data_IF_209500133872
#
_entry.id   IF_209500133872
#
_cell.length_a   1.000
_cell.length_b   1.000
_cell.length_c   1.000
_cell.angle_alpha   90.00
_cell.angle_beta   90.00
_cell.angle_gamma   90.00
#
_symmetry.space_group_name_H-M   'P 1'
#
loop_
_entity.id
_entity.type
_entity.pdbx_description
1 polymer ?
#
# COMPACT_ATOMS: atom_id res chain seq x y z
N UNK A 1 3.79 17.75 -1.21
CA UNK A 1 4.01 17.00 -0.14
C UNK A 1 4.29 15.41 -0.05
N UNK A 2 5.59 15.68 0.81
CA UNK A 2 6.94 14.19 0.83
C UNK A 2 5.56 13.31 1.72
N UNK A 3 6.15 11.70 1.49
CA UNK A 3 5.41 10.92 2.07
C UNK A 3 6.91 9.94 1.91
N UNK A 4 6.44 8.77 3.29
CA UNK A 4 7.37 7.65 2.82
C UNK A 4 6.49 6.10 2.92
N UNK A 5 6.77 5.18 2.30
CA UNK A 5 5.89 3.77 2.27
C UNK A 5 6.37 3.04 3.81
N UNK A 6 5.15 2.84 4.08
CA UNK A 6 5.81 1.66 5.15
C UNK A 6 5.19 0.65 5.30
N UNK A 7 5.01 -0.44 6.01
CA UNK A 7 4.23 -1.92 6.62
C UNK A 7 3.75 -1.49 7.69
N UNK A 8 1.97 -1.84 7.48
CA UNK A 8 1.43 -2.01 9.19
C UNK A 8 1.07 -3.18 8.89
N UNK A 9 0.60 -2.88 10.53
CA UNK A 9 0.40 -5.00 11.00
C UNK A 9 -1.36 -4.12 10.43
N UNK A 10 -2.06 -5.57 10.75
CA UNK A 10 -3.55 -4.96 10.96
C UNK A 10 -3.63 -4.60 12.42
N UNK A 11 -4.67 -3.64 12.31
CA UNK A 11 -5.33 -3.27 13.55
C UNK A 11 -6.83 -3.14 14.06
N UNK A 12 -7.54 -3.44 14.89
CA UNK A 12 -8.76 -3.66 15.50
C UNK A 12 -9.00 -2.21 15.62
N UNK A 13 -9.68 -1.43 15.39
CA UNK A 13 -10.23 -0.30 15.09
C UNK A 13 -11.92 -0.22 16.04
N UNK A 14 -12.40 0.51 17.16
CA UNK A 14 -13.71 0.55 17.82
C UNK A 14 -14.31 1.84 17.95
N UNK A 15 -15.44 2.02 17.07
CA UNK A 15 -15.62 3.69 17.30
C UNK A 15 -17.36 3.84 16.50
N UNK A 16 -17.68 4.71 16.04
CA UNK A 16 -18.90 4.76 14.68
C UNK A 16 -18.79 5.30 13.54
N UNK A 17 -19.89 5.30 12.48
CA UNK A 17 -19.60 5.64 11.54
C UNK A 17 -21.02 6.36 10.92
N UNK A 18 -20.69 6.95 9.70
CA UNK A 18 -21.55 7.34 8.75
C UNK A 18 -21.21 7.31 7.24
N UNK A 19 -22.58 7.31 6.36
CA UNK A 19 -22.14 7.43 4.76
C UNK A 19 -22.23 8.74 4.47
N UNK A 20 -21.19 8.91 3.55
CA UNK A 20 -21.02 9.97 2.76
C UNK A 20 -20.03 10.26 1.81
N UNK A 21 -19.95 11.18 1.00
CA UNK A 21 -19.23 11.30 -0.52
C UNK A 21 -18.45 12.60 0.09
N UNK A 22 -17.55 12.81 -1.19
CA UNK A 22 -16.61 14.22 -1.18
C UNK A 22 -17.64 15.37 -2.23
N UNK A 23 -18.79 15.03 -2.65
CA UNK A 23 -19.39 15.69 -3.29
C UNK A 23 -20.85 16.47 -2.64
N UNK A 24 -20.98 15.68 -1.74
CA UNK A 24 -22.42 15.96 -1.02
C UNK A 24 -22.10 17.26 0.27
N UNK A 25 -23.10 18.01 -0.29
CA UNK A 25 -23.05 19.46 0.71
C UNK A 25 -22.91 19.28 2.19
N UNK A 26 -23.43 17.93 2.55
CA UNK A 26 -23.60 17.80 4.06
C UNK A 26 -22.56 17.12 4.73
N UNK A 27 -21.18 16.79 4.00
CA UNK A 27 -20.41 15.88 4.24
C UNK A 27 -19.39 16.15 5.73
N UNK A 28 -19.05 17.38 5.57
CA UNK A 28 -18.50 18.37 6.76
C UNK A 28 -19.36 18.42 7.92
N UNK A 29 -20.86 18.23 7.82
CA UNK A 29 -21.74 18.04 8.92
C UNK A 29 -21.99 16.21 9.66
N UNK A 30 -21.99 15.78 8.82
CA UNK A 30 -21.98 14.15 8.95
C UNK A 30 -20.58 14.00 9.92
N UNK A 31 -19.56 14.21 9.04
CA UNK A 31 -17.97 13.97 9.53
C UNK A 31 -17.51 14.67 11.18
N UNK A 32 -18.20 15.93 11.20
CA UNK A 32 -18.43 16.87 12.33
C UNK A 32 -19.49 16.03 13.49
N UNK A 33 -20.23 15.55 12.62
CA UNK A 33 -21.55 15.13 13.81
C UNK A 33 -20.71 13.99 14.60
N UNK A 34 -20.05 12.91 13.61
CA UNK A 34 -19.17 11.87 14.79
C UNK A 34 -18.41 11.83 15.46
N UNK A 35 -17.76 13.19 15.01
CA UNK A 35 -16.17 13.51 16.03
C UNK A 35 -16.86 14.12 17.58
N UNK A 36 -18.03 15.01 16.96
CA UNK A 36 -19.02 15.63 18.94
C UNK A 36 -19.42 14.06 18.85
N UNK A 37 -20.10 13.46 19.05
CA UNK A 37 -20.53 12.59 18.99
C UNK A 37 -19.83 11.86 19.88
N UNK A 38 -18.71 11.11 19.08
CA UNK A 38 -17.35 10.41 19.54
C UNK A 38 -16.97 10.98 20.88
N UNK A 39 -16.92 12.02 21.25
CA UNK A 39 -16.46 12.39 22.43
C UNK A 39 -17.15 13.33 23.41
N UNK A 40 -18.33 13.68 23.02
CA UNK A 40 -19.25 14.05 23.42
C UNK A 40 -20.01 13.61 24.53
N UNK A 41 -20.69 11.78 23.78
CA UNK A 41 -21.57 11.48 24.54
C UNK A 41 -20.95 10.13 24.76
N UNK A 42 -19.67 10.48 25.23
CA UNK A 42 -19.13 9.09 26.55
C UNK A 42 -18.81 8.05 25.25
N UNK A 43 -18.88 8.09 24.16
CA UNK A 43 -18.22 6.72 23.58
C UNK A 43 -16.77 6.81 23.36
N UNK A 44 -15.97 7.28 23.79
CA UNK A 44 -14.67 7.40 23.57
C UNK A 44 -14.62 7.14 24.83
N UNK A 45 -14.81 7.58 25.51
CA UNK A 45 -14.27 7.54 27.43
C UNK A 45 -15.11 5.70 27.75
N UNK A 46 -15.98 5.40 26.57
CA UNK A 46 -16.17 3.94 27.15
C UNK A 46 -15.89 2.66 26.65
N UNK A 47 -15.05 3.23 25.10
CA UNK A 47 -14.07 1.58 24.73
C UNK A 47 -13.32 1.52 25.84
N UNK A 48 -13.07 0.40 25.90
CA UNK A 48 -12.35 -0.56 26.72
C UNK A 48 -10.75 -0.91 26.05
N UNK A 49 -9.86 -1.35 26.54
CA UNK A 49 -8.81 -2.13 26.13
C UNK A 49 -7.88 -0.85 24.65
N UNK A 50 -8.22 -0.24 24.52
CA UNK A 50 -7.55 0.88 23.81
C UNK A 50 -5.66 1.07 24.09
N UNK A 51 -5.32 0.76 22.61
CA UNK A 51 -3.99 0.66 22.63
C UNK A 51 -2.93 1.52 22.75
N UNK A 52 -3.76 2.51 22.42
CA UNK A 52 -3.55 4.41 22.68
C UNK A 52 -4.41 5.10 22.92
N UNK A 53 -4.24 6.22 23.67
CA UNK A 53 -5.08 7.67 23.61
C UNK A 53 -5.28 8.14 22.09
N UNK A 54 -4.89 7.76 20.96
CA UNK A 54 -5.16 8.48 19.40
C UNK A 54 -6.29 8.20 18.96
N UNK A 55 -6.74 8.75 18.86
CA UNK A 55 -8.49 9.05 17.99
C UNK A 55 -7.99 8.87 16.45
N UNK A 56 -8.51 7.95 15.46
CA UNK A 56 -8.65 8.08 14.32
C UNK A 56 -10.06 8.41 13.34
N UNK A 57 -9.00 8.91 12.36
CA UNK A 57 -10.54 9.20 11.73
C UNK A 57 -10.06 8.13 10.36
N UNK A 58 -11.19 7.28 9.82
CA UNK A 58 -11.43 6.50 8.90
C UNK A 58 -12.28 6.30 7.92
N UNK A 59 -11.35 6.13 6.72
CA UNK A 59 -12.54 6.39 5.46
C UNK A 59 -12.44 4.65 5.03
N UNK A 60 -13.55 4.58 4.74
CA UNK A 60 -13.53 2.59 4.33
C UNK A 60 -14.81 2.63 3.64
N UNK A 61 -15.41 1.07 2.61
CA UNK A 61 -16.37 0.59 2.06
C UNK A 61 -16.79 1.64 1.21
N UNK A 62 -15.35 2.01 0.02
CA UNK A 62 -15.62 3.36 -1.23
C UNK A 62 -16.31 2.02 -2.52
N UNK A 63 -17.66 2.60 -2.56
CA UNK A 63 -18.35 2.28 -3.79
C UNK A 63 -17.65 2.65 -4.68
N UNK A 64 -16.53 3.15 -4.96
CA UNK A 64 -15.35 3.17 -5.95
C UNK A 64 -14.45 4.04 -5.46
N UNK A 65 -14.18 5.73 -6.61
CA UNK A 65 -13.17 6.13 -6.37
C UNK A 65 -13.20 7.43 -5.18
N UNK A 66 -12.78 8.26 -5.39
CA UNK A 66 -12.28 9.48 -4.32
C UNK A 66 -13.72 10.47 -4.38
N UNK A 67 -14.51 9.82 -6.05
CA UNK A 67 -15.56 10.32 -6.16
C UNK A 67 -17.03 9.95 -5.40
N UNK A 68 -16.85 8.53 -5.27
CA UNK A 68 -18.01 7.77 -4.61
C UNK A 68 -17.89 7.94 -3.08
N UNK A 69 -19.41 6.91 -3.10
CA UNK A 69 -19.67 7.29 -1.87
C UNK A 69 -18.87 6.17 -0.42
N UNK A 70 -18.59 6.70 0.74
CA UNK A 70 -17.91 5.83 1.58
C UNK A 70 -18.30 6.23 3.17
N UNK A 71 -17.55 5.46 4.02
CA UNK A 71 -17.62 5.55 5.09
C UNK A 71 -16.89 5.89 6.02
N UNK A 72 -17.74 7.24 7.02
CA UNK A 72 -16.15 7.77 7.84
C UNK A 72 -16.94 6.84 8.72
N UNK A 73 -15.54 6.86 9.34
CA UNK A 73 -15.87 6.16 10.93
C UNK A 73 -14.84 7.05 12.00
N UNK A 74 -15.25 7.53 12.53
CA UNK A 74 -14.08 7.75 14.08
C UNK A 74 -14.26 7.16 14.93
N UNK A 75 -13.01 6.64 15.54
CA UNK A 75 -12.73 5.16 16.30
C UNK A 75 -10.90 5.73 17.00
N UNK A 76 -10.98 4.52 18.06
CA UNK A 76 -9.99 4.46 18.21
C UNK A 76 -9.30 3.06 18.17
N UNK A 77 -7.83 2.93 18.12
CA UNK A 77 -7.14 1.42 18.36
C UNK A 77 -7.00 0.53 19.59
N UNK A 78 -8.24 -0.88 19.44
CA UNK A 78 -8.16 -1.46 20.90
C UNK A 78 -7.53 -3.00 20.54
N UNK A 79 -6.70 -2.88 21.20
CA UNK A 79 -6.08 -4.52 21.53
C UNK A 79 -7.01 -5.93 21.43
N UNK A 80 -8.30 -6.14 21.24
CA UNK A 80 -8.73 -6.88 20.98
C UNK A 80 -10.44 -6.44 20.82
N UNK A 81 -11.30 -7.45 20.14
CA UNK A 81 -12.41 -6.51 20.11
C UNK A 81 -13.42 -6.49 21.37
N UNK A 82 -13.79 -5.47 21.54
CA UNK A 82 -14.71 -5.23 22.66
C UNK A 82 -15.93 -5.97 22.90
N UNK A 83 -16.40 -6.82 23.78
CA UNK A 83 -17.68 -7.30 24.42
C UNK A 83 -19.02 -6.19 24.35
N UNK A 84 -19.68 -6.26 23.23
CA UNK A 84 -20.90 -5.89 23.16
C UNK A 84 -21.34 -4.98 21.49
N UNK A 85 -22.37 -4.57 21.62
CA UNK A 85 -23.30 -3.93 20.00
C UNK A 85 -23.23 -2.47 20.38
N UNK A 86 -22.46 -1.64 21.09
CA UNK A 86 -22.69 -0.46 21.39
C UNK A 86 -21.67 0.45 20.54
N UNK A 87 -20.83 -0.40 20.06
CA UNK A 87 -19.85 -0.04 18.84
C UNK A 87 -19.60 -0.55 17.77
N UNK A 88 -19.35 -0.11 16.77
CA UNK A 88 -19.29 -0.42 15.54
C UNK A 88 -17.65 -0.94 15.72
N UNK A 89 -17.17 -2.51 15.25
CA UNK A 89 -15.74 -2.64 15.29
C UNK A 89 -15.36 -2.83 13.77
N UNK A 90 -14.22 -2.42 13.10
CA UNK A 90 -13.53 -3.06 11.89
C UNK A 90 -11.93 -3.57 12.07
N UNK A 91 -11.49 -4.08 11.11
CA UNK A 91 -9.81 -4.05 10.98
C UNK A 91 -9.65 -3.57 9.86
N UNK A 92 -9.04 -2.62 10.06
CA UNK A 92 -7.41 -1.72 9.24
C UNK A 92 -6.97 -3.09 8.50
N UNK A 93 -6.30 -3.46 7.53
CA UNK A 93 -5.52 -4.62 6.83
C UNK A 93 -4.03 -4.30 7.50
N UNK A 94 -3.39 -5.11 7.43
CA UNK A 94 -2.00 -5.06 6.93
C UNK A 94 -1.72 -4.61 5.75
N UNK A 95 -0.55 -3.99 5.40
CA UNK A 95 -0.32 -3.91 4.31
C UNK A 95 0.81 -2.53 4.00
N UNK A 96 0.73 -1.97 2.68
CA UNK A 96 1.43 -1.05 2.70
C UNK A 96 0.68 0.42 2.51
N UNK A 97 0.77 1.66 3.34
CA UNK A 97 0.46 2.75 3.42
C UNK A 97 1.70 3.76 2.78
N UNK A 98 0.62 4.56 2.34
CA UNK A 98 1.66 6.03 2.18
C UNK A 98 1.68 6.70 3.73
N UNK A 99 2.64 7.40 4.71
CA UNK A 99 2.40 7.92 5.47
C UNK A 99 2.75 9.04 5.05
N UNK A 100 2.13 10.13 5.30
CA UNK A 100 2.16 11.67 5.16
C UNK A 100 2.13 12.37 6.70
N UNK A 101 3.24 13.07 7.29
CA UNK A 101 3.25 13.93 8.54
C UNK A 101 2.61 15.20 8.32
N UNK A 102 1.38 15.90 9.09
CA UNK A 102 1.46 17.48 8.73
C UNK A 102 1.41 17.86 9.98
N UNK A 103 1.32 19.08 10.24
CA UNK A 103 1.28 19.47 11.79
C UNK A 103 0.30 21.02 11.49
N UNK A 104 -0.27 21.55 12.07
CA UNK A 104 -1.26 22.37 12.12
C UNK A 104 -2.87 22.08 13.03
N UNK A 105 -3.75 23.12 12.27
CA UNK A 105 -5.15 23.26 12.85
C UNK A 105 -5.52 21.82 12.45
N UNK A 106 -6.49 20.79 13.06
CA UNK A 106 -6.47 19.63 12.84
C UNK A 106 -7.88 19.35 12.05
N UNK A 107 -8.69 20.42 11.80
CA UNK A 107 -9.59 21.05 10.67
C UNK A 107 -8.93 21.20 8.80
N UNK A 108 -8.30 22.16 9.50
CA UNK A 108 -7.90 22.87 7.92
C UNK A 108 -6.99 22.47 7.19
N UNK A 109 -6.06 22.01 8.23
CA UNK A 109 -4.46 21.38 8.08
C UNK A 109 -4.92 20.12 7.20
N UNK A 110 -5.65 19.10 7.86
CA UNK A 110 -6.07 18.11 7.37
C UNK A 110 -6.79 17.86 6.32
N UNK A 111 -7.71 19.07 5.70
CA UNK A 111 -9.05 19.13 4.64
C UNK A 111 -7.58 20.14 3.76
N UNK A 112 -6.56 20.68 3.56
CA UNK A 112 -5.50 21.18 3.44
C UNK A 112 -4.74 20.23 2.36
N UNK A 113 -4.53 18.75 3.80
CA UNK A 113 -3.29 17.81 2.91
C UNK A 113 -4.32 16.91 1.83
N UNK A 114 -5.78 16.58 2.71
CA UNK A 114 -6.24 16.08 1.71
C UNK A 114 -6.42 16.60 0.29
N UNK A 115 -6.60 17.67 0.17
CA UNK A 115 -6.79 18.40 -0.78
C UNK A 115 -5.30 18.42 -2.10
N UNK A 116 -4.00 18.52 -1.60
CA UNK A 116 -2.91 17.43 -1.99
C UNK A 116 -3.02 16.43 -2.28
N UNK A 117 -3.12 15.35 -1.41
CA UNK A 117 -3.34 14.10 -1.50
C UNK A 117 -3.91 13.46 -2.85
N UNK A 118 -5.55 13.89 -2.76
CA UNK A 118 -6.11 13.61 -3.99
C UNK A 118 -5.81 14.32 -5.50
N UNK A 119 -4.77 15.30 -5.46
CA UNK A 119 -3.76 15.18 -6.81
C UNK A 119 -2.74 14.59 -7.27
N UNK A 120 -2.29 14.01 -6.25
CA UNK A 120 -0.98 13.06 -6.69
C UNK A 120 -1.84 11.44 -7.33
N UNK A 121 -0.92 11.42 -8.29
CA UNK A 121 -1.09 10.32 -8.86
C UNK A 121 -0.71 8.64 -7.99
N UNK A 122 -1.42 8.19 -6.86
CA UNK A 122 -0.84 7.10 -6.06
C UNK A 122 -1.47 6.16 -6.43
N UNK A 123 -1.17 4.84 -6.27
CA UNK A 123 -1.98 3.74 -6.58
C UNK A 123 -2.73 3.22 -5.51
N UNK A 124 -3.48 3.91 -5.20
CA UNK A 124 -4.65 3.45 -4.24
C UNK A 124 -5.23 2.48 -4.11
N UNK A 125 -5.61 1.44 -2.96
CA UNK A 125 -6.66 0.64 -3.21
C UNK A 125 -7.95 0.82 -2.72
N UNK A 126 -8.16 2.12 -2.32
CA UNK A 126 -9.69 2.25 -1.47
C UNK A 126 -9.89 1.35 -0.79
N UNK A 127 -9.82 0.59 -0.08
CA UNK A 127 -9.91 -0.47 1.09
C UNK A 127 -10.29 0.46 2.54
N UNK A 128 -8.94 0.92 2.76
CA UNK A 128 -9.02 1.77 4.18
C UNK A 128 -7.72 2.97 4.05
N UNK A 129 -7.98 4.00 4.05
CA UNK A 129 -6.93 5.18 4.49
C UNK A 129 -7.66 5.50 5.70
N UNK A 130 -6.95 6.35 6.31
CA UNK A 130 -7.25 7.11 7.48
C UNK A 130 -6.00 8.26 8.38
N UNK A 131 -6.54 8.98 9.12
CA UNK A 131 -5.40 9.69 9.74
C UNK A 131 -5.64 9.85 11.42
N UNK A 132 -4.39 9.40 11.91
CA UNK A 132 -4.16 9.36 13.26
C UNK A 132 -3.52 10.33 13.84
N UNK A 133 -5.09 11.03 14.97
CA UNK A 133 -4.37 12.08 15.66
C UNK A 133 -3.26 11.77 16.69
N UNK A 134 -1.73 12.41 16.57
CA UNK A 134 -1.09 12.25 17.86
C UNK A 134 -0.60 13.06 19.00
N UNK A 135 -1.85 13.94 19.30
CA UNK A 135 -1.78 15.07 20.25
C UNK A 135 -2.93 15.34 20.66
N UNK A 136 -3.16 16.50 21.05
CA UNK A 136 -4.29 16.78 21.78
C UNK A 136 -4.87 18.65 21.55
N UNK A 137 -3.46 18.94 20.53
CA UNK A 137 -3.45 20.52 20.34
C UNK A 137 -3.43 21.35 19.44
N UNK A 138 -5.44 21.16 19.63
CA UNK A 138 -5.96 21.36 18.39
C UNK A 138 -5.86 22.52 17.62
N UNK A 139 -4.83 23.42 17.46
CA UNK A 139 -4.18 24.39 16.59
C UNK A 139 -2.90 24.18 15.93
N UNK A 140 -2.18 23.54 16.60
CA UNK A 140 -1.01 22.78 16.42
C UNK A 140 -0.67 21.52 16.57
N UNK A 141 -1.83 20.33 16.29
CA UNK A 141 -1.21 19.00 16.23
C UNK A 141 -0.47 18.63 15.10
N UNK A 142 0.17 17.11 15.43
CA UNK A 142 0.95 16.23 14.47
C UNK A 142 -0.16 15.44 14.04
N UNK A 143 -0.70 15.34 13.01
CA UNK A 143 -1.64 14.45 12.30
C UNK A 143 -0.85 13.60 11.17
N UNK A 144 -1.07 12.11 11.09
CA UNK A 144 -0.37 11.21 10.44
C UNK A 144 -1.81 10.73 9.30
N UNK A 145 -1.45 10.89 8.11
CA UNK A 145 -2.27 10.35 7.15
C UNK A 145 -1.74 9.23 6.66
N UNK A 146 -2.96 7.93 6.14
CA UNK A 146 -2.39 7.23 5.84
C UNK A 146 -2.95 6.94 4.66
N UNK A 147 -2.70 6.92 3.71
CA UNK A 147 -3.66 5.81 2.21
C UNK A 147 -2.94 4.85 2.08
N UNK A 148 -4.14 3.60 1.91
CA UNK A 148 -3.97 2.78 1.48
C UNK A 148 -3.25 2.10 -0.09
N UNK A 149 -2.12 1.69 -0.24
CA UNK A 149 -1.27 1.17 -1.08
C UNK A 149 -1.54 0.22 -2.16
N UNK A 150 -2.04 0.07 -3.05
CA UNK A 150 -1.63 -1.46 -3.92
C UNK A 150 -0.84 -1.73 -3.53
N UNK A 151 -0.06 -2.89 -3.71
CA UNK A 151 1.29 -3.70 -4.49
C UNK A 151 1.78 -3.33 -5.26
N UNK A 152 2.69 -2.93 -5.66
CA UNK A 152 3.13 -2.66 -7.09
C UNK A 152 2.87 -3.63 -7.17
N UNK A 153 1.90 -3.51 -8.43
CA UNK A 153 1.66 -4.79 -9.46
C UNK A 153 2.23 -4.37 -10.84
N UNK A 154 3.32 -3.71 -10.45
CA UNK A 154 4.40 -3.79 -11.34
C UNK A 154 5.91 -3.93 -10.26
N UNK A 155 6.13 -5.26 -9.72
CA UNK A 155 7.72 -5.38 -10.02
C UNK A 155 8.09 -5.46 -11.16
N UNK A 156 8.91 -4.32 -11.41
CA UNK A 156 9.21 -4.16 -13.07
C UNK A 156 10.16 -4.97 -12.56
N UNK A 157 10.24 -6.14 -13.76
CA UNK A 157 11.18 -7.31 -14.17
C UNK A 157 12.15 -7.32 -13.95
N UNK A 158 13.09 -7.78 -12.71
CA UNK A 158 14.20 -7.27 -12.49
C UNK A 158 15.26 -8.15 -12.97
N UNK A 159 14.82 -9.15 -13.77
CA UNK A 159 15.42 -9.58 -15.22
C UNK A 159 14.67 -9.94 -16.20
N UNK A 160 15.48 -9.81 -17.19
CA UNK A 160 14.80 -10.51 -18.57
C UNK A 160 14.06 -12.13 -18.48
N UNK A 161 14.85 -12.85 -17.62
CA UNK A 161 14.05 -14.32 -17.49
C UNK A 161 13.73 -14.84 -16.69
N UNK A 162 13.29 -13.73 -15.50
CA UNK A 162 12.51 -14.36 -14.21
C UNK A 162 13.20 -14.34 -13.18
N UNK A 163 14.38 -14.31 -13.23
CA UNK A 163 15.46 -14.44 -11.96
C UNK A 163 15.10 -13.03 -11.05
N UNK A 164 14.83 -12.89 -9.93
CA UNK A 164 14.72 -12.12 -8.90
C UNK A 164 15.74 -11.26 -8.53
N UNK A 165 16.69 -10.18 -9.42
CA UNK A 165 18.24 -10.28 -8.88
C UNK A 165 18.34 -9.95 -7.21
N UNK A 166 17.18 -9.05 -6.67
CA UNK A 166 17.36 -8.55 -5.32
C UNK A 166 17.37 -9.85 -4.54
N UNK A 167 16.98 -10.84 -4.79
CA UNK A 167 17.59 -12.56 -4.36
C UNK A 167 18.83 -13.15 -5.11
N UNK A 168 19.68 -12.45 -5.30
CA UNK A 168 20.76 -13.60 -6.27
C UNK A 168 22.19 -12.98 -5.59
N UNK A 169 22.29 -13.85 -4.64
CA UNK A 169 23.61 -13.91 -3.87
C UNK A 169 25.02 -13.26 -4.40
N UNK A 170 25.19 -13.56 -5.36
CA UNK A 170 25.84 -13.11 -6.14
C UNK A 170 26.17 -11.56 -6.99
N UNK A 171 25.05 -10.80 -6.28
CA UNK A 171 24.92 -9.72 -6.72
C UNK A 171 25.79 -8.50 -6.05
N UNK A 172 25.96 -8.60 -4.88
CA UNK A 172 26.63 -7.80 -3.92
C UNK A 172 28.49 -8.51 -4.42
N UNK A 173 28.53 -9.50 -4.13
CA UNK A 173 30.16 -10.25 -4.21
C UNK A 173 30.55 -9.96 -5.54
N UNK A 174 30.03 -9.88 -6.62
CA UNK A 174 30.06 -9.59 -7.65
C UNK A 174 29.90 -7.96 -8.18
N UNK A 175 29.78 -7.17 -6.99
CA UNK A 175 29.48 -5.72 -7.62
C UNK A 175 28.24 -5.37 -8.88
N UNK A 176 27.35 -6.36 -9.43
CA UNK A 176 26.88 -6.29 -10.08
C UNK A 176 25.39 -5.72 -10.25
N UNK A 177 25.40 -4.88 -11.20
CA UNK A 177 24.09 -3.60 -11.27
C UNK A 177 22.92 -4.48 -11.55
N UNK A 178 22.46 -6.00 -11.65
CA UNK A 178 21.37 -6.40 -11.75
C UNK A 178 20.82 -6.46 -13.58
N UNK A 179 20.09 -7.67 -13.77
CA UNK A 179 19.84 -8.09 -15.62
C UNK A 179 19.59 -6.38 -16.09
N UNK A 180 18.73 -5.71 -15.87
CA UNK A 180 17.70 -4.56 -16.44
C UNK A 180 18.90 -3.98 -16.46
N UNK A 181 20.14 -3.94 -15.56
CA UNK A 181 20.74 -2.35 -15.73
C UNK A 181 22.15 -2.71 -15.98
N UNK A 182 22.38 -3.81 -15.87
CA UNK A 182 23.95 -4.59 -16.41
C UNK A 182 24.30 -4.32 -17.92
N UNK A 183 25.25 -3.87 -18.29
CA UNK A 183 26.00 -4.07 -19.80
C UNK A 183 25.89 -5.73 -20.08
N UNK A 184 26.80 -6.37 -19.29
CA UNK A 184 27.19 -7.50 -19.70
C UNK A 184 27.52 -8.45 -18.42
N UNK A 185 26.73 -9.74 -18.35
CA UNK A 185 26.84 -10.43 -17.03
C UNK A 185 28.45 -11.13 -16.49
N UNK A 186 28.30 -11.09 -15.14
CA UNK A 186 29.94 -10.92 -14.69
C UNK A 186 30.21 -12.72 -15.32
N UNK A 187 29.21 -13.95 -15.73
CA UNK A 187 29.74 -14.88 -16.27
C UNK A 187 30.62 -15.53 -17.08
N UNK A 188 29.96 -14.32 -18.30
CA UNK A 188 30.21 -14.45 -19.78
C UNK A 188 30.32 -12.85 -20.80
N UNK A 189 30.27 -13.04 -21.71
CA UNK A 189 30.22 -11.95 -22.73
C UNK A 189 29.10 -11.54 -22.83
N UNK A 190 28.07 -12.31 -22.84
CA UNK A 190 26.59 -11.97 -23.14
C UNK A 190 25.51 -12.81 -22.29
N UNK A 191 24.27 -12.68 -22.12
CA UNK A 191 23.31 -13.44 -21.89
C UNK A 191 22.32 -13.82 -22.86
N UNK A 192 22.29 -15.11 -23.68
CA UNK A 192 21.40 -15.19 -24.46
C UNK A 192 19.71 -14.74 -24.33
N UNK A 193 19.77 -15.21 -23.23
CA UNK A 193 18.33 -14.78 -22.75
C UNK A 193 17.74 -13.35 -22.61
N UNK A 194 18.86 -12.77 -22.37
CA UNK A 194 18.99 -11.31 -21.64
C UNK A 194 18.78 -10.43 -23.72
N UNK A 195 19.80 -11.04 -24.47
CA UNK A 195 19.53 -10.46 -25.83
C UNK A 195 18.95 -10.55 -26.59
N UNK A 196 18.32 -11.63 -26.63
CA UNK A 196 16.62 -12.28 -27.66
C UNK A 196 15.35 -11.54 -26.38
N UNK A 197 15.61 -11.40 -25.73
CA UNK A 197 14.46 -10.13 -24.72
C UNK A 197 14.58 -8.80 -25.11
N UNK A 198 15.60 -8.37 -25.31
CA UNK A 198 15.74 -6.49 -25.89
C UNK A 198 15.83 -6.85 -27.44
N UNK A 199 16.00 -7.82 -28.38
CA UNK A 199 16.17 -7.54 -29.76
C UNK A 199 14.59 -7.74 -29.76
N UNK A 200 13.89 -8.48 -29.46
CA UNK A 200 12.43 -8.52 -29.74
C UNK A 200 11.86 -7.02 -28.68
N UNK A 201 12.41 -6.45 -28.24
CA UNK A 201 11.25 -5.37 -27.32
C UNK A 201 10.68 -5.73 -26.48
N UNK A 202 10.88 -6.96 -25.41
CA UNK A 202 10.39 -7.43 -24.31
C UNK A 202 10.71 -6.96 -23.35
N UNK A 203 9.95 -6.32 -22.32
CA UNK A 203 10.67 -6.44 -20.79
C UNK A 203 11.01 -7.87 -20.16
N UNK A 204 10.84 -8.95 -20.37
CA UNK A 204 10.92 -10.13 -19.80
C UNK A 204 10.51 -11.00 -20.76
N UNK A 205 10.96 -12.30 -20.35
CA UNK A 205 10.54 -13.36 -21.66
C UNK A 205 8.44 -13.97 -20.96
N UNK A 206 8.72 -14.17 -19.98
CA UNK A 206 6.79 -13.70 -19.79
C UNK A 206 6.01 -13.48 -20.88
N UNK A 207 6.20 -11.98 -22.02
CA UNK A 207 5.61 -11.57 -23.18
C UNK A 207 6.06 -12.09 -24.56
N UNK A 208 6.73 -13.37 -24.27
CA UNK A 208 7.30 -13.50 -25.61
C UNK A 208 5.99 -14.86 -26.20
N UNK A 209 5.76 -14.64 -27.34
CA UNK A 209 4.18 -15.59 -28.05
C UNK A 209 4.94 -17.26 -27.87
N UNK A 210 5.60 -17.09 -27.96
CA UNK A 210 6.49 -19.07 -27.99
C UNK A 210 6.85 -19.21 -25.94
N UNK A 211 6.02 -18.32 -25.00
CA UNK A 211 6.89 -18.40 -24.13
C UNK A 211 5.73 -19.80 -23.16
N UNK A 212 6.49 -20.94 -22.41
CA UNK A 212 8.12 -20.76 -21.98
C UNK A 212 8.62 -21.86 -23.50
N UNK A 213 9.37 -20.87 -23.85
CA UNK A 213 10.38 -20.65 -25.22
C UNK A 213 11.55 -21.72 -24.73
N UNK A 214 12.10 -21.72 -25.91
CA UNK A 214 13.52 -23.35 -24.99
C UNK A 214 14.40 -23.19 -25.06
N UNK A 215 14.74 -21.74 -25.19
CA UNK A 215 16.32 -21.12 -24.22
C UNK A 215 15.40 -20.85 -22.90
N UNK A 216 14.44 -20.13 -22.92
CA UNK A 216 13.94 -20.18 -21.25
C UNK A 216 13.80 -21.28 -20.60
N UNK A 217 13.30 -22.55 -20.95
CA UNK A 217 13.35 -23.33 -20.83
C UNK A 217 14.61 -24.36 -20.12
N UNK A 218 15.60 -24.31 -20.69
CA UNK A 218 17.01 -24.99 -20.53
C UNK A 218 17.33 -24.44 -19.47
N UNK A 219 17.90 -23.06 -19.43
CA UNK A 219 18.23 -21.99 -18.64
C UNK A 219 17.17 -22.51 -17.17
N UNK A 220 16.08 -22.29 -17.12
CA UNK A 220 15.05 -22.77 -15.70
C UNK A 220 15.54 -24.42 -14.99
N UNK A 221 15.85 -25.22 -15.91
CA UNK A 221 16.47 -26.66 -15.48
C UNK A 221 17.51 -27.37 -15.96
N UNK A 222 18.60 -26.32 -16.10
CA UNK A 222 20.16 -26.58 -16.17
C UNK A 222 20.43 -27.42 -14.89
N UNK A 223 21.35 -28.47 -14.87
CA UNK A 223 21.68 -29.39 -14.01
C UNK A 223 22.51 -28.61 -12.85
N UNK A 224 23.00 -27.66 -13.17
CA UNK A 224 24.29 -27.11 -11.94
C UNK A 224 23.64 -25.34 -11.84
N UNK A 225 22.88 -24.88 -12.75
CA UNK A 225 22.54 -23.36 -12.16
C UNK A 225 20.96 -23.29 -12.67
N UNK A 226 20.21 -24.16 -13.02
CA UNK A 226 18.88 -24.15 -13.07
C UNK A 226 18.41 -23.63 -11.23
N UNK A 227 17.12 -23.58 -12.08
CA UNK A 227 16.12 -22.73 -10.36
C UNK A 227 14.91 -23.91 -10.37
N UNK A 228 14.76 -24.96 -11.42
CA UNK A 228 13.70 -25.75 -11.05
C UNK A 228 12.01 -24.99 -11.75
N UNK A 229 12.46 -24.38 -12.59
CA UNK A 229 11.09 -23.53 -13.13
C UNK A 229 10.67 -22.28 -12.47
N UNK A 230 11.36 -22.12 -11.22
CA UNK A 230 10.70 -20.95 -10.50
C UNK A 230 10.79 -19.50 -11.35
N UNK A 231 12.23 -19.23 -12.48
CA UNK A 231 11.97 -18.26 -12.90
C UNK A 231 11.08 -18.45 -14.23
N UNK A 232 10.67 -19.49 -14.56
CA UNK A 232 8.98 -19.41 -16.01
C UNK A 232 7.97 -18.78 -14.66
N UNK A 233 7.64 -19.41 -13.63
CA UNK A 233 6.57 -18.64 -12.60
C UNK A 233 6.66 -17.62 -12.43
N UNK A 234 7.86 -16.89 -12.01
CA UNK A 234 8.13 -15.29 -12.18
C UNK A 234 7.75 -15.14 -13.55
N UNK A 235 8.13 -15.06 -14.43
CA UNK A 235 7.93 -14.31 -16.09
C UNK A 235 6.24 -14.50 -15.85
N UNK A 236 5.46 -15.67 -15.60
CA UNK A 236 3.97 -15.59 -15.45
C UNK A 236 3.68 -14.40 -14.49
N UNK A 237 4.20 -14.39 -13.55
CA UNK A 237 3.82 -13.22 -12.44
C UNK A 237 4.11 -12.32 -13.18
N UNK A 238 4.83 -11.61 -13.50
CA UNK A 238 5.51 -10.26 -14.11
C UNK A 238 4.64 -10.25 -15.74
N UNK A 239 3.60 -11.01 -16.44
CA UNK A 239 3.26 -10.97 -17.45
C UNK A 239 1.89 -9.99 -16.98
N UNK A 240 0.95 -10.25 -15.77
CA UNK A 240 0.03 -9.85 -15.57
C UNK A 240 -0.87 -10.96 -15.88
#
# INVERSE_FOLDING_TARGET
MEYEIITLKEKIVTGISARTNNTSPDMGAVIGGLWNRFYNEGIYAGIPGKVTQKALGIYTDYDGDEKADYTAMVACETAEEPQGTQFEIRRIPAGRYARFVIHGDMVQAVAAAWQEIWKMNLPRTFLYDFEEYQDDRMEDAEIHIYVGMKEDKKEKAESRCGLLCSQCAYREQMNCAGCVHMEKPFWGESCPVKSCCQEQKQEHCGQCEKFPCEVLNQFAYDEKQGDGGKRIEQCRLWKG
#
